data_IF_233589537589
#
_entry.id   IF_233589537589
#
_cell.length_a   1.000
_cell.length_b   1.000
_cell.length_c   1.000
_cell.angle_alpha   90.00
_cell.angle_beta   90.00
_cell.angle_gamma   90.00
#
_symmetry.space_group_name_H-M   'P 1'
#
loop_
_entity.id
_entity.type
_entity.pdbx_description
1 polymer ?
#
# COMPACT_ATOMS: atom_id res chain seq x y z
N UNK A 1 -22.90 -12.38 -2.80
CA UNK A 1 -24.13 -11.26 -2.76
C UNK A 1 -24.62 -10.55 -1.84
N UNK A 2 -23.60 -10.40 -1.05
CA UNK A 2 -23.72 -9.01 -0.01
C UNK A 2 -24.03 -7.57 -0.48
N UNK A 3 -24.81 -6.94 -0.12
CA UNK A 3 -24.76 -5.57 0.01
C UNK A 3 -23.67 -5.02 0.51
N UNK A 4 -22.37 -4.28 0.58
CA UNK A 4 -21.33 -3.77 1.47
C UNK A 4 -21.88 -3.51 2.53
N UNK A 5 -21.55 -4.21 3.33
CA UNK A 5 -22.03 -3.96 4.87
C UNK A 5 -23.07 -4.39 5.65
N UNK A 6 -23.45 -5.47 5.14
CA UNK A 6 -25.15 -6.83 5.60
C UNK A 6 -24.87 -7.03 7.02
N UNK A 7 -23.87 -6.72 7.56
CA UNK A 7 -23.26 -7.35 8.35
C UNK A 7 -23.13 -8.98 8.59
N UNK A 8 -22.23 -9.56 7.50
CA UNK A 8 -22.03 -10.72 7.60
C UNK A 8 -20.47 -11.24 8.20
N UNK A 9 -20.02 -11.61 8.61
CA UNK A 9 -18.81 -12.25 9.42
C UNK A 9 -17.78 -12.10 9.03
N UNK A 10 -17.13 -11.02 9.13
CA UNK A 10 -15.50 -11.78 8.32
C UNK A 10 -15.24 -13.18 8.63
N UNK A 11 -14.38 -13.53 7.23
CA UNK A 11 -13.84 -15.12 6.90
C UNK A 11 -12.25 -14.68 6.94
N UNK A 12 -11.45 -15.47 8.05
CA UNK A 12 -9.71 -15.29 7.70
C UNK A 12 -10.12 -17.38 7.24
N UNK A 13 -9.47 -17.40 6.22
CA UNK A 13 -8.99 -18.85 5.70
C UNK A 13 -7.77 -19.14 5.57
N UNK A 14 -7.69 -20.28 6.81
CA UNK A 14 -6.37 -20.70 6.67
C UNK A 14 -6.03 -21.81 5.78
N UNK A 15 -4.80 -22.17 4.90
CA UNK A 15 -4.71 -23.15 4.21
C UNK A 15 -3.60 -24.40 5.02
N UNK A 16 -4.31 -25.58 4.80
CA UNK A 16 -3.41 -26.94 4.83
C UNK A 16 -2.23 -27.34 3.77
N UNK A 17 -1.65 -26.49 3.07
CA UNK A 17 -1.05 -27.03 2.17
C UNK A 17 -1.01 -27.51 0.83
N UNK A 18 -2.61 -28.27 1.12
CA UNK A 18 -2.82 -29.46 0.18
C UNK A 18 -4.20 -29.01 -0.48
N UNK A 19 -4.25 -27.84 -0.52
CA UNK A 19 -5.30 -26.91 -1.52
C UNK A 19 -7.08 -27.03 -0.28
N UNK A 20 -6.79 -27.01 0.88
CA UNK A 20 -7.80 -27.54 1.64
C UNK A 20 -7.92 -26.13 2.45
N UNK A 21 -8.87 -24.98 2.84
CA UNK A 21 -9.58 -24.41 3.65
C UNK A 21 -9.66 -24.22 5.11
N UNK A 22 -9.50 -23.58 6.34
CA UNK A 22 -10.69 -23.78 7.15
C UNK A 22 -10.47 -22.71 7.30
N UNK A 23 -11.95 -21.98 8.04
CA UNK A 23 -12.28 -20.44 8.43
C UNK A 23 -11.78 -20.40 9.98
N UNK A 24 -11.19 -19.94 10.09
CA UNK A 24 -10.43 -19.67 11.51
C UNK A 24 -10.77 -18.44 12.07
N UNK A 25 -11.53 -17.24 11.59
CA UNK A 25 -11.52 -16.28 12.08
C UNK A 25 -11.85 -16.02 13.57
N UNK A 26 -12.98 -16.59 13.85
CA UNK A 26 -13.24 -16.59 15.17
C UNK A 26 -12.48 -17.37 15.93
N UNK A 27 -11.97 -18.17 15.98
CA UNK A 27 -10.70 -19.12 16.83
C UNK A 27 -9.58 -18.22 17.07
N UNK A 28 -9.03 -17.29 14.88
CA UNK A 28 -8.24 -16.31 15.62
C UNK A 28 -8.22 -15.01 16.37
N UNK A 29 -9.56 -15.25 17.00
CA UNK A 29 -9.79 -13.34 17.05
C UNK A 29 -10.32 -12.48 16.42
N UNK A 30 -10.45 -12.29 15.06
CA UNK A 30 -11.12 -11.37 14.79
C UNK A 30 -13.01 -11.38 14.05
N UNK A 31 -13.07 -10.18 15.02
CA UNK A 31 -14.43 -10.39 14.84
C UNK A 31 -15.40 -9.82 13.98
N UNK A 32 -16.56 -10.08 14.07
CA UNK A 32 -17.29 -8.82 12.54
C UNK A 32 -17.72 -8.39 12.62
N UNK A 33 -17.17 -7.82 11.31
CA UNK A 33 -17.89 -6.15 10.80
C UNK A 33 -18.02 -6.02 9.29
N UNK A 34 -18.38 -4.63 9.15
CA UNK A 34 -18.61 -4.51 7.93
C UNK A 34 -17.57 -3.79 7.45
N UNK A 35 -16.64 -4.97 7.14
CA UNK A 35 -15.57 -4.73 6.43
C UNK A 35 -15.95 -4.55 4.70
N UNK A 36 -14.76 -3.70 4.54
CA UNK A 36 -14.58 -3.39 2.93
C UNK A 36 -13.51 -4.02 2.24
N UNK A 37 -12.71 -3.11 2.79
CA UNK A 37 -11.19 -3.20 2.97
C UNK A 37 -10.62 -4.11 3.99
N UNK A 38 -9.50 -4.93 3.62
CA UNK A 38 -8.02 -4.89 4.12
C UNK A 38 -7.01 -5.07 3.35
N UNK A 39 -5.81 -5.06 4.21
CA UNK A 39 -4.58 -4.99 3.99
C UNK A 39 -3.98 -5.82 5.51
N UNK A 40 -2.53 -6.31 5.06
CA UNK A 40 -1.34 -7.27 6.03
C UNK A 40 -0.07 -5.98 5.67
N UNK A 41 0.50 -5.97 6.78
CA UNK A 41 1.93 -5.78 7.04
C UNK A 41 2.26 -6.27 8.49
N UNK A 42 4.05 -6.23 8.16
CA UNK A 42 4.67 -6.19 9.86
C UNK A 42 4.32 -4.73 10.25
N UNK A 43 4.09 -4.51 10.95
CA UNK A 43 4.62 -2.67 11.61
C UNK A 43 4.88 -2.61 12.67
N UNK A 44 4.99 -4.00 13.60
CA UNK A 44 5.82 -3.43 14.71
C UNK A 44 6.89 -4.44 14.68
N UNK A 45 7.21 -4.90 13.41
CA UNK A 45 8.77 -5.04 12.86
C UNK A 45 9.21 -6.82 13.58
N UNK A 46 7.99 -7.15 13.80
CA UNK A 46 8.58 -9.11 14.74
C UNK A 46 8.54 -9.93 14.01
N UNK A 47 8.17 -9.40 12.37
CA UNK A 47 8.23 -10.62 11.55
C UNK A 47 7.06 -11.45 11.09
N UNK A 48 6.09 -10.76 11.68
CA UNK A 48 5.13 -11.63 10.81
C UNK A 48 3.99 -10.11 10.42
N UNK A 49 2.70 -11.04 9.42
CA UNK A 49 1.82 -9.96 9.32
C UNK A 49 0.52 -9.42 9.72
N UNK A 50 0.60 -7.99 10.23
CA UNK A 50 -0.54 -8.03 11.31
C UNK A 50 -1.83 -7.54 10.00
N UNK A 51 -2.88 -7.61 10.66
CA UNK A 51 -3.91 -7.27 9.75
C UNK A 51 -5.30 -5.68 10.06
N UNK A 52 -5.36 -5.04 8.91
CA UNK A 52 -6.43 -3.73 9.56
C UNK A 52 -7.54 -4.33 8.48
N UNK A 53 -8.54 -3.57 9.02
CA UNK A 53 -9.75 -3.83 8.42
C UNK A 53 -10.25 -2.33 8.19
N UNK A 54 -10.77 -2.17 6.95
CA UNK A 54 -11.50 -0.80 6.53
C UNK A 54 -12.84 -1.36 6.88
N UNK A 55 -13.75 -0.46 7.71
CA UNK A 55 -15.35 -0.25 8.04
C UNK A 55 -16.20 0.65 7.59
N UNK A 56 -16.85 -0.12 6.99
CA UNK A 56 -18.09 0.93 6.39
C UNK A 56 -19.07 1.29 7.40
N UNK A 57 -18.95 2.92 7.47
CA UNK A 57 -19.59 3.60 8.86
C UNK A 57 -19.55 2.69 10.14
N UNK A 58 -18.49 2.39 10.36
CA UNK A 58 -17.99 1.81 11.71
C UNK A 58 -16.41 2.02 12.05
N UNK A 59 -16.20 2.21 13.45
CA UNK A 59 -14.24 2.23 13.26
C UNK A 59 -13.69 1.25 12.75
N UNK A 60 -12.36 1.72 12.33
CA UNK A 60 -12.01 0.63 11.47
C UNK A 60 -11.34 -0.53 12.25
N UNK A 61 -10.36 -1.41 12.47
CA UNK A 61 -10.01 -2.47 13.44
C UNK A 61 -8.43 -2.45 12.97
N UNK A 62 -7.67 -2.95 13.85
CA UNK A 62 -6.32 -3.08 13.84
C UNK A 62 -6.05 -4.21 14.89
N UNK A 63 -5.61 -5.57 14.04
CA UNK A 63 -5.13 -6.94 14.71
C UNK A 63 -3.84 -6.86 14.79
N UNK A 64 -2.97 -7.04 15.82
CA UNK A 64 -1.53 -7.50 15.95
C UNK A 64 -1.42 -9.11 15.77
N UNK A 65 -0.82 -9.50 15.25
CA UNK A 65 -0.81 -11.09 15.34
C UNK A 65 0.12 -11.51 15.98
N UNK A 66 -0.65 -11.96 16.90
CA UNK A 66 0.38 -12.97 18.14
C UNK A 66 0.60 -14.30 18.28
N UNK A 67 0.89 -14.67 16.70
CA UNK A 67 0.58 -16.65 16.14
C UNK A 67 1.86 -17.10 16.62
N UNK A 68 1.89 -17.55 17.75
CA UNK A 68 3.51 -18.32 17.93
C UNK A 68 3.99 -19.32 17.01
N UNK A 69 5.30 -19.39 15.98
CA UNK A 69 5.34 -20.12 15.45
C UNK A 69 5.01 -21.72 15.72
N UNK A 70 4.54 -22.76 14.91
CA UNK A 70 4.51 -23.86 14.91
C UNK A 70 3.45 -24.58 16.13
N UNK A 71 2.61 -23.59 16.50
CA UNK A 71 1.49 -23.67 17.17
C UNK A 71 0.53 -24.40 16.71
N UNK A 72 0.24 -23.88 15.45
CA UNK A 72 -0.66 -24.46 14.77
C UNK A 72 -2.10 -23.94 14.84
N UNK A 73 -1.96 -22.84 15.61
CA UNK A 73 -3.34 -21.72 16.17
C UNK A 73 -2.93 -20.29 15.46
N UNK A 74 -3.57 -19.82 14.76
CA UNK A 74 -3.62 -18.22 14.41
C UNK A 74 -4.14 -17.70 15.50
N UNK A 75 -3.66 -16.77 15.52
CA UNK A 75 -4.07 -15.34 17.06
C UNK A 75 -3.82 -14.47 16.81
N UNK A 76 -4.50 -13.26 16.85
CA UNK A 76 -4.97 -12.31 16.43
C UNK A 76 -5.29 -11.22 17.76
N UNK A 77 -4.43 -10.33 18.22
CA UNK A 77 -5.10 -8.97 19.10
C UNK A 77 -5.77 -7.75 18.88
N UNK A 78 -6.94 -7.66 19.07
CA UNK A 78 -7.22 -6.23 18.72
C UNK A 78 -6.66 -5.01 19.22
N UNK A 79 -5.72 -4.37 18.92
CA UNK A 79 -4.64 -3.50 18.76
C UNK A 79 -5.02 -1.73 18.72
N UNK A 80 -6.77 -1.64 18.18
CA UNK A 80 -7.06 -0.68 17.29
C UNK A 80 -6.95 0.53 18.31
N UNK A 81 -6.93 -0.12 19.51
CA UNK A 81 -7.09 1.65 20.42
C UNK A 81 -5.77 1.99 20.97
N UNK A 82 -5.03 1.25 20.63
CA UNK A 82 -3.35 1.04 21.28
C UNK A 82 -2.75 2.28 20.14
N UNK A 83 -3.07 1.17 18.89
CA UNK A 83 -2.50 2.46 17.87
C UNK A 83 -3.57 3.75 17.24
N UNK A 84 -4.35 3.99 17.68
CA UNK A 84 -5.55 4.78 17.43
C UNK A 84 -5.87 5.32 16.72
N UNK A 85 -5.90 3.68 15.43
CA UNK A 85 -5.79 4.07 14.32
C UNK A 85 -7.57 4.16 13.30
N UNK A 86 -8.56 3.98 14.28
CA UNK A 86 -9.52 3.98 14.16
C UNK A 86 -10.72 4.76 12.76
N UNK A 87 -10.00 5.66 12.23
CA UNK A 87 -10.50 6.33 11.04
C UNK A 87 -9.80 6.06 9.82
N UNK A 88 -10.97 6.16 8.86
CA UNK A 88 -11.96 7.35 8.72
C UNK A 88 -13.24 5.98 8.65
N UNK A 89 -14.24 6.72 9.42
CA UNK A 89 -15.46 6.23 8.91
C UNK A 89 -16.19 5.31 8.52
N UNK A 90 -15.87 5.57 6.98
CA UNK A 90 -15.78 5.54 5.74
C UNK A 90 -14.83 5.09 5.06
N UNK A 91 -14.01 4.23 5.98
CA UNK A 91 -13.05 3.58 5.46
C UNK A 91 -13.29 2.55 4.12
N UNK A 92 -12.42 2.66 3.06
CA UNK A 92 -12.17 1.82 2.11
C UNK A 92 -10.91 1.26 1.47
N UNK A 93 -9.80 1.51 0.99
CA UNK A 93 -9.20 1.17 0.59
C UNK A 93 -7.59 1.30 1.56
N UNK A 94 -7.18 0.55 2.40
CA UNK A 94 -6.04 0.65 3.40
C UNK A 94 -4.91 0.03 2.44
N UNK A 95 -4.05 0.45 2.69
CA UNK A 95 -2.54 -0.19 2.49
C UNK A 95 -1.09 0.48 3.52
N UNK A 96 -0.25 -0.40 3.51
CA UNK A 96 0.77 -0.85 4.63
C UNK A 96 1.89 0.31 3.29
N UNK A 97 2.27 1.22 3.57
CA UNK A 97 3.66 1.72 2.73
C UNK A 97 4.64 2.34 4.13
N UNK A 98 5.66 2.67 3.25
CA UNK A 98 6.80 3.55 4.43
C UNK A 98 6.75 5.06 3.72
N UNK A 99 6.12 5.74 4.03
CA UNK A 99 5.93 7.01 2.84
C UNK A 99 7.01 7.96 3.21
N UNK A 100 7.92 8.02 4.56
CA UNK A 100 8.81 8.76 4.53
C UNK A 100 10.14 8.26 4.78
N UNK A 101 10.17 6.95 4.93
CA UNK A 101 11.44 6.48 4.12
C UNK A 101 12.55 5.97 5.60
N UNK A 102 11.58 6.03 6.66
CA UNK A 102 11.94 5.91 7.99
C UNK A 102 12.36 4.27 8.31
N UNK A 103 11.63 3.71 7.79
CA UNK A 103 12.26 1.76 7.71
C UNK A 103 10.78 1.53 8.36
N UNK A 104 9.82 2.08 9.21
CA UNK A 104 8.71 1.62 9.19
C UNK A 104 7.69 1.79 8.19
N UNK A 105 6.81 1.19 8.50
CA UNK A 105 5.43 0.71 7.80
C UNK A 105 4.64 1.56 8.34
N UNK A 106 3.52 2.81 7.78
CA UNK A 106 2.73 3.55 7.62
C UNK A 106 1.64 2.85 7.21
N UNK A 107 0.41 3.64 7.59
CA UNK A 107 -0.80 2.86 7.03
C UNK A 107 -1.47 4.32 6.55
N UNK A 108 -1.98 4.29 5.32
CA UNK A 108 -3.01 4.82 4.59
C UNK A 108 -3.97 4.06 4.75
N UNK A 109 -5.11 4.63 4.37
CA UNK A 109 -6.93 4.41 4.20
C UNK A 109 -7.24 5.56 3.61
N UNK A 110 -8.08 5.11 2.51
CA UNK A 110 -8.91 6.02 1.54
C UNK A 110 -10.45 6.22 2.22
N UNK A 111 -11.22 7.20 1.77
CA UNK A 111 -12.34 7.07 2.34
C UNK A 111 -13.83 7.06 1.32
N UNK A 112 -14.35 6.44 1.32
CA UNK A 112 -15.70 6.57 0.34
C UNK A 112 -16.55 7.87 1.18
N UNK A 113 -16.45 8.92 0.11
CA UNK A 113 -17.23 10.58 1.06
C UNK A 113 -18.23 10.28 -0.19
N UNK A 114 -19.58 11.04 0.42
CA UNK A 114 -20.87 11.39 -0.33
C UNK A 114 -19.81 12.96 -1.25
N UNK A 115 -20.73 13.18 -2.24
CA UNK A 115 -20.11 13.83 -3.85
C UNK A 115 -20.59 15.46 -2.28
N UNK A 116 -21.17 15.70 -1.50
CA UNK A 116 -21.38 16.59 -1.16
C UNK A 116 -20.23 17.49 -0.20
N UNK A 117 -20.01 16.21 0.38
CA UNK A 117 -18.33 16.26 1.43
C UNK A 117 -17.52 16.88 0.29
N UNK A 118 -16.65 15.65 -0.76
CA UNK A 118 -15.91 15.99 -1.42
C UNK A 118 -15.96 17.68 -2.25
N UNK A 119 -17.39 17.68 -2.92
CA UNK A 119 -17.26 19.20 -3.19
C UNK A 119 -16.85 20.68 -1.93
N UNK A 120 -17.27 20.15 -0.61
CA UNK A 120 -17.09 21.21 0.25
C UNK A 120 -16.02 21.01 0.58
N UNK A 121 -15.32 19.60 0.78
CA UNK A 121 -13.62 20.06 0.67
C UNK A 121 -12.47 20.71 -0.39
N UNK A 122 -13.08 20.59 -1.38
CA UNK A 122 -12.27 21.34 -2.58
C UNK A 122 -12.26 22.87 -2.67
N UNK A 123 -13.70 23.08 -2.25
CA UNK A 123 -13.74 24.60 -1.89
C UNK A 123 -13.22 25.31 -0.66
N UNK A 124 -12.72 24.61 0.34
CA UNK A 124 -12.72 25.03 1.47
C UNK A 124 -11.40 24.24 2.10
N UNK A 125 -10.73 23.55 0.59
CA UNK A 125 -9.31 23.20 1.01
C UNK A 125 -9.22 22.17 2.59
N UNK A 126 -10.59 21.77 3.04
CA UNK A 126 -10.44 20.68 4.24
C UNK A 126 -11.87 19.97 3.89
N UNK A 127 -12.16 19.01 4.69
CA UNK A 127 -13.04 18.51 5.00
C UNK A 127 -13.58 19.07 6.28
N UNK A 128 -15.55 18.89 6.52
CA UNK A 128 -16.33 19.22 7.29
C UNK A 128 -16.13 18.39 8.74
N UNK A 129 -16.07 17.02 8.49
CA UNK A 129 -16.11 16.42 9.25
C UNK A 129 -14.79 15.40 9.45
N UNK A 130 -13.81 15.49 10.07
CA UNK A 130 -12.52 14.74 10.60
C UNK A 130 -12.87 12.86 9.91
N UNK A 131 -13.89 12.65 10.51
CA UNK A 131 -13.90 11.30 9.85
C UNK A 131 -14.25 10.94 8.47
N UNK A 132 -14.71 12.36 7.60
CA UNK A 132 -14.79 11.89 6.14
C UNK A 132 -13.55 12.67 5.44
N UNK A 133 -12.44 12.24 5.42
CA UNK A 133 -11.36 11.99 5.12
C UNK A 133 -10.31 11.06 5.13
N UNK A 134 -9.28 10.90 4.13
CA UNK A 134 -8.35 9.80 4.11
C UNK A 134 -7.83 9.74 6.15
N UNK A 135 -7.11 8.73 6.13
CA UNK A 135 -6.12 8.70 7.19
C UNK A 135 -4.74 8.45 7.01
N UNK A 136 -4.09 9.09 6.72
CA UNK A 136 -2.83 9.00 6.97
C UNK A 136 -1.97 8.82 8.44
N UNK A 137 -1.07 7.33 8.85
CA UNK A 137 -0.88 7.43 9.66
C UNK A 137 0.53 7.30 9.79
N UNK A 138 1.45 7.87 10.28
CA UNK A 138 2.53 7.44 10.80
C UNK A 138 3.10 6.88 11.93
N UNK A 139 3.66 5.69 11.84
CA UNK A 139 4.80 4.65 12.63
C UNK A 139 5.64 5.45 13.59
N UNK A 140 5.43 5.55 14.66
CA UNK A 140 6.18 6.03 15.36
C UNK A 140 7.50 5.22 15.91
N UNK A 141 7.31 3.99 15.03
CA UNK A 141 8.41 2.45 15.48
C UNK A 141 7.95 2.05 16.55
N UNK A 142 7.52 2.73 18.13
CA UNK A 142 7.11 2.16 19.27
C UNK A 142 6.31 0.89 19.22
N UNK A 143 5.14 0.78 18.15
CA UNK A 143 4.06 -0.25 18.28
C UNK A 143 2.28 0.73 18.41
N UNK A 144 2.77 2.13 18.17
CA UNK A 144 1.85 3.85 18.50
C UNK A 144 1.98 3.95 16.93
N UNK A 145 0.89 4.67 16.50
CA UNK A 145 1.10 5.64 15.09
C UNK A 145 0.45 7.00 15.42
N UNK A 146 0.89 8.19 15.23
CA UNK A 146 0.33 9.43 14.58
C UNK A 146 -0.42 9.83 13.47
N UNK A 147 -1.75 10.57 13.78
CA UNK A 147 -1.68 10.87 13.01
C UNK A 147 -1.73 12.03 11.81
N UNK A 148 -0.93 11.84 10.85
CA UNK A 148 -0.33 12.78 9.68
C UNK A 148 -0.96 13.23 8.69
N UNK A 149 -2.05 12.76 8.73
CA UNK A 149 -3.30 13.22 7.69
C UNK A 149 -3.53 14.97 7.58
N UNK A 150 -3.42 15.93 8.00
CA UNK A 150 -3.03 17.67 8.01
C UNK A 150 -1.99 17.83 7.68
N UNK A 151 -0.69 17.27 8.79
CA UNK A 151 0.49 17.86 8.61
C UNK A 151 0.96 17.22 7.21
N UNK A 152 0.68 16.34 6.56
CA UNK A 152 0.92 16.19 5.01
C UNK A 152 0.29 16.66 4.24
N UNK A 153 -0.95 17.69 4.02
CA UNK A 153 -1.68 18.13 3.07
C UNK A 153 -3.10 16.94 2.72
N UNK A 154 -3.58 16.04 3.22
CA UNK A 154 -4.13 14.93 3.00
C UNK A 154 -5.79 15.79 3.79
N UNK A 155 -6.14 16.66 4.22
CA UNK A 155 -6.91 16.65 5.17
C UNK A 155 -8.32 17.04 4.55
N UNK A 156 -8.60 16.59 3.11
CA UNK A 156 -10.07 16.53 2.23
C UNK A 156 -9.94 15.36 1.90
N UNK A 157 -11.43 15.44 1.31
CA UNK A 157 -12.08 13.92 1.34
C UNK A 157 -11.39 14.39 -0.48
N UNK A 158 -11.28 12.79 -1.17
CA UNK A 158 -11.25 12.80 -2.20
C UNK A 158 -12.33 11.55 -3.12
N UNK A 159 -13.01 10.93 -1.97
CA UNK A 159 -13.82 10.28 -2.89
C UNK A 159 -14.01 8.81 -3.85
N UNK A 160 -12.08 8.34 -3.53
CA UNK A 160 -11.34 7.61 -3.68
C UNK A 160 -12.48 5.80 -4.04
N UNK A 161 -12.21 5.54 -5.47
CA UNK A 161 -12.96 4.03 -5.48
C UNK A 161 -12.00 3.30 -5.65
N UNK A 162 -10.49 3.83 -5.83
CA UNK A 162 -9.31 3.30 -5.81
C UNK A 162 -8.37 3.99 -5.32
N UNK A 163 -7.66 3.04 -4.67
CA UNK A 163 -6.02 3.57 -4.02
C UNK A 163 -4.88 2.58 -4.59
N UNK A 164 -3.67 3.59 -4.94
CA UNK A 164 -2.74 2.49 -4.09
C UNK A 164 -1.03 3.64 -4.62
N UNK A 165 -0.06 3.18 -4.59
CA UNK A 165 1.51 3.86 -4.21
C UNK A 165 2.05 3.34 -5.27
N UNK A 166 2.97 4.07 -5.61
CA UNK A 166 4.00 4.39 -6.50
C UNK A 166 5.47 4.99 -6.50
N UNK A 167 6.40 4.57 -6.97
CA UNK A 167 7.76 6.22 -7.12
C UNK A 167 7.62 6.65 -8.21
N UNK A 168 6.57 7.32 -9.08
CA UNK A 168 6.26 7.38 -10.60
C UNK A 168 7.82 8.73 -10.63
N UNK A 169 7.66 9.11 -10.00
CA UNK A 169 8.68 10.40 -10.16
C UNK A 169 10.40 9.99 -10.13
N UNK A 170 11.08 8.42 -9.52
CA UNK A 170 12.03 8.34 -9.10
C UNK A 170 12.28 8.80 -8.08
N UNK A 171 11.87 9.28 -7.01
CA UNK A 171 12.79 10.10 -6.18
C UNK A 171 13.11 8.87 -5.13
N UNK A 172 12.27 8.17 -4.69
CA UNK A 172 12.91 7.05 -3.47
C UNK A 172 11.40 7.52 -2.89
N UNK A 173 10.46 7.85 -3.03
CA UNK A 173 9.60 8.61 -1.71
C UNK A 173 8.44 7.79 -2.52
N UNK A 174 7.35 7.16 -2.02
CA UNK A 174 6.18 6.63 -2.75
C UNK A 174 5.14 7.83 -3.12
N UNK A 175 4.73 7.58 -3.91
CA UNK A 175 3.45 8.79 -4.21
C UNK A 175 2.06 8.04 -4.09
N UNK A 176 0.91 8.54 -4.57
CA UNK A 176 -0.18 7.72 -4.10
C UNK A 176 -1.06 8.27 -5.26
N UNK A 177 -1.45 7.53 -5.99
CA UNK A 177 -2.82 8.02 -7.18
C UNK A 177 -3.96 7.44 -6.53
N UNK A 178 -5.20 8.24 -6.41
CA UNK A 178 -6.45 7.87 -6.00
C UNK A 178 -7.18 7.55 -7.48
N UNK A 179 -7.77 6.95 -7.44
CA UNK A 179 -8.59 6.86 -8.82
C UNK A 179 -10.30 7.19 -7.81
N UNK A 180 -10.96 8.14 -8.28
CA UNK A 180 -12.48 8.38 -8.18
C UNK A 180 -13.43 8.61 -8.53
N UNK A 181 -14.90 8.87 -8.23
CA UNK A 181 -15.91 8.53 -8.67
C UNK A 181 -16.90 7.21 -8.40
N UNK A 182 -17.88 7.74 -8.01
CA UNK A 182 -18.90 7.02 -7.26
C UNK A 182 -19.79 5.73 -7.96
N UNK A 183 -20.86 4.74 -6.83
CA UNK A 183 -21.87 4.26 -7.77
C UNK A 183 -22.78 4.72 -8.37
N UNK A 184 -23.04 6.31 -8.05
CA UNK A 184 -23.94 7.02 -9.08
C UNK A 184 -24.04 7.06 -10.46
N UNK A 185 -24.34 7.03 -11.73
CA UNK A 185 -24.33 7.37 -13.28
C UNK A 185 -23.49 8.72 -13.18
N UNK A 186 -24.20 10.12 -12.42
CA UNK A 186 -23.73 11.19 -12.59
C UNK A 186 -22.68 11.56 -11.91
N UNK A 187 -21.75 10.92 -11.15
CA UNK A 187 -20.90 11.02 -10.46
C UNK A 187 -19.72 10.72 -10.41
N UNK A 188 -19.29 11.97 -11.51
CA UNK A 188 -17.75 11.77 -11.94
C UNK A 188 -16.78 13.40 -10.86
N UNK A 189 -15.91 12.52 -10.85
CA UNK A 189 -14.95 13.46 -10.00
C UNK A 189 -13.14 13.47 -10.73
N UNK A 190 -12.34 13.88 -10.61
CA UNK A 190 -10.87 13.95 -11.17
C UNK A 190 -10.66 12.87 -10.11
N UNK A 191 -9.94 12.32 -10.70
CA UNK A 191 -8.67 11.65 -10.12
C UNK A 191 -7.57 12.07 -9.93
N UNK A 192 -6.72 11.77 -8.51
CA UNK A 192 -5.74 12.29 -7.75
C UNK A 192 -4.71 11.82 -8.00
N UNK A 193 -3.18 12.55 -8.41
CA UNK A 193 -1.71 12.17 -8.27
C UNK A 193 -1.02 13.01 -7.13
N UNK A 194 -1.14 12.22 -6.00
CA UNK A 194 -0.68 12.80 -4.90
C UNK A 194 0.78 12.59 -4.94
N UNK A 195 1.80 13.71 -5.21
CA UNK A 195 3.17 13.85 -4.97
C UNK A 195 3.48 13.71 -4.28
N UNK A 196 4.74 12.79 -3.41
CA UNK A 196 5.39 12.74 -2.06
C UNK A 196 6.10 13.99 -2.31
N UNK A 197 6.33 14.96 -1.34
CA UNK A 197 7.66 15.78 -1.13
C UNK A 197 8.65 15.22 -0.04
N UNK A 198 9.30 14.49 -0.24
CA UNK A 198 10.81 13.91 0.12
C UNK A 198 10.18 13.19 2.20
N UNK A 199 8.76 12.88 1.91
CA UNK A 199 7.79 12.47 2.99
C UNK A 199 7.24 12.87 4.62
N UNK A 200 7.09 14.77 3.85
CA UNK A 200 7.09 15.59 4.53
C UNK A 200 5.51 16.37 3.85
N UNK A 201 5.11 16.07 2.70
CA UNK A 201 3.92 16.61 2.19
C UNK A 201 3.70 15.59 1.00
N UNK A 202 1.89 15.75 1.27
CA UNK A 202 1.46 15.06 -0.18
C UNK A 202 0.90 16.30 -1.15
N UNK A 203 1.26 16.38 -2.37
CA UNK A 203 0.62 17.55 -3.33
C UNK A 203 -0.10 16.78 -4.40
N UNK A 204 -1.41 17.08 -4.88
CA UNK A 204 -2.10 17.10 -5.94
C UNK A 204 -1.47 17.26 -7.57
N UNK A 205 -0.95 17.14 -8.34
CA UNK A 205 -0.32 17.41 -9.54
C UNK A 205 -0.77 16.32 -10.52
N UNK A 206 -2.11 15.54 -10.20
CA UNK A 206 -2.93 15.29 -11.43
C UNK A 206 -3.18 15.74 -12.85
N UNK A 207 -3.70 17.03 -12.49
CA UNK A 207 -3.75 18.35 -13.46
C UNK A 207 -2.71 18.46 -14.72
N UNK A 208 -1.58 19.07 -13.41
CA UNK A 208 -0.18 19.44 -14.13
C UNK A 208 0.41 18.37 -14.90
N UNK A 209 0.55 17.64 -14.92
CA UNK A 209 1.37 16.39 -14.69
C UNK A 209 0.45 15.10 -15.93
N UNK A 210 -1.28 15.66 -16.35
CA UNK A 210 -1.68 15.30 -17.58
C UNK A 210 -2.31 13.65 -17.35
N UNK A 211 -2.52 13.19 -16.01
CA UNK A 211 -2.62 12.15 -15.54
C UNK A 211 -4.54 12.16 -15.09
N UNK A 212 -4.91 13.35 -14.92
CA UNK A 212 -6.02 13.81 -14.50
C UNK A 212 -7.65 12.54 -15.18
N UNK A 213 -7.82 12.02 -14.90
CA UNK A 213 -8.89 11.43 -15.52
C UNK A 213 -10.21 11.85 -14.54
N UNK A 214 -11.49 11.99 -15.24
CA UNK A 214 -12.86 12.63 -14.65
C UNK A 214 -13.49 10.97 -15.23
N UNK A 215 -13.87 10.04 -14.71
CA UNK A 215 -14.64 8.88 -14.64
C UNK A 215 -14.90 8.44 -13.58
N UNK A 216 -15.03 6.71 -13.82
CA UNK A 216 -15.07 5.84 -12.74
C UNK A 216 -13.73 5.55 -12.13
N UNK A 217 -12.73 5.55 -11.50
CA UNK A 217 -11.57 4.64 -11.49
C UNK A 217 -11.41 3.65 -10.44
N UNK A 218 -11.38 2.67 -10.84
CA UNK A 218 -11.28 1.58 -9.47
C UNK A 218 -10.07 1.45 -9.19
N UNK A 219 -9.61 0.18 -9.48
CA UNK A 219 -8.16 -0.19 -9.31
C UNK A 219 -7.08 0.49 -9.51
N UNK A 220 -5.63 0.39 -9.14
CA UNK A 220 -4.81 1.34 -9.63
C UNK A 220 -3.32 0.25 -9.69
N UNK A 221 -2.71 0.61 -10.77
CA UNK A 221 -1.08 -0.68 -10.75
C UNK A 221 0.04 0.74 -11.00
N UNK A 222 0.89 0.42 -10.07
CA UNK A 222 2.23 0.93 -10.72
C UNK A 222 2.71 0.36 -10.99
N UNK A 223 3.80 0.43 -12.40
CA UNK A 223 4.72 -0.59 -13.09
C UNK A 223 5.36 -0.21 -14.31
N UNK A 224 6.24 -0.56 -13.85
CA UNK A 224 7.16 -0.57 -15.21
C UNK A 224 6.65 -1.19 -16.62
N UNK A 225 6.23 -0.71 -17.22
CA UNK A 225 5.65 -1.08 -18.89
C UNK A 225 5.75 -1.49 -19.97
N UNK A 226 6.59 -0.42 -19.99
CA UNK A 226 7.66 -0.75 -21.79
C UNK A 226 9.68 -0.92 -21.16
N UNK A 227 9.91 -1.14 -19.82
CA UNK A 227 10.91 -1.86 -19.04
C UNK A 227 12.12 -0.75 -19.60
N UNK A 228 12.01 0.99 -19.55
CA UNK A 228 12.68 1.94 -19.02
C UNK A 228 13.22 2.41 -17.91
N UNK A 229 12.80 1.53 -17.08
CA UNK A 229 12.95 2.06 -15.40
C UNK A 229 12.05 2.71 -14.47
N UNK A 230 10.80 4.15 -15.34
CA UNK A 230 10.60 4.40 -14.87
C UNK A 230 8.75 3.59 -14.73
N UNK A 231 7.79 4.02 -13.76
CA UNK A 231 6.75 3.61 -13.20
C UNK A 231 5.43 4.21 -13.46
N UNK A 232 5.09 3.48 -14.74
CA UNK A 232 3.72 3.69 -15.96
C UNK A 232 2.90 3.38 -14.47
N UNK A 233 1.38 4.40 -15.08
CA UNK A 233 0.08 3.98 -14.38
C UNK A 233 -0.86 3.46 -14.89
N UNK A 234 -1.34 2.63 -14.40
CA UNK A 234 -2.58 1.71 -15.47
C UNK A 234 -4.02 2.14 -14.44
N UNK A 235 -5.39 2.47 -14.57
CA UNK A 235 -6.26 2.86 -14.53
C UNK A 235 -7.39 2.37 -14.85
N UNK A 236 -8.16 1.25 -14.34
CA UNK A 236 -9.33 0.49 -14.83
C UNK A 236 -10.60 1.14 -14.81
N UNK A 237 -11.02 1.93 -16.11
CA UNK A 237 -12.20 3.15 -16.04
C UNK A 237 -13.50 1.85 -15.77
N UNK A 238 -14.61 2.83 -15.52
CA UNK A 238 -15.94 1.86 -15.71
C UNK A 238 -16.75 1.97 -15.00
N UNK A 239 -17.97 1.78 -14.80
CA UNK A 239 -19.12 2.70 -13.92
C UNK A 239 -19.80 0.84 -13.68
N UNK A 240 -20.86 0.77 -12.67
CA UNK A 240 -21.71 0.10 -12.10
C UNK A 240 -22.95 -0.67 -13.13
N UNK A 241 -23.57 -0.04 -13.86
CA UNK A 241 -24.70 0.29 -14.70
C UNK A 241 -24.56 0.10 -15.77
N UNK A 242 -25.38 -1.09 -16.89
CA UNK A 242 -25.17 -1.15 -18.12
C UNK A 242 -25.43 -0.02 -19.12
N UNK A 243 -24.10 0.48 -19.89
CA UNK A 243 -23.92 1.86 -20.71
C UNK A 243 -23.10 2.77 -19.49
N UNK A 244 -22.73 2.55 -18.77
CA UNK A 244 -21.63 3.70 -18.56
C UNK A 244 -20.18 2.57 -18.52
N UNK A 245 -19.91 3.01 -19.47
CA UNK A 245 -18.80 2.35 -20.37
C UNK A 245 -17.44 3.38 -20.50
N UNK A 246 -16.44 3.34 -19.92
CA UNK A 246 -15.21 4.40 -20.55
C UNK A 246 -13.84 3.15 -20.70
N UNK A 247 -13.34 3.84 -21.38
CA UNK A 247 -11.71 3.27 -21.60
C UNK A 247 -11.09 3.58 -20.54
N UNK A 248 -10.34 2.16 -20.31
CA UNK A 248 -9.10 2.48 -19.37
C UNK A 248 -7.92 3.25 -19.46
N UNK A 249 -7.34 3.45 -18.94
CA UNK A 249 -6.12 4.69 -18.80
C UNK A 249 -4.79 3.70 -18.53
N UNK A 250 -3.82 3.73 -19.39
CA UNK A 250 -2.83 3.29 -19.75
C UNK A 250 -1.68 4.91 -19.47
N UNK A 251 -1.18 4.91 -18.57
CA UNK A 251 -0.16 6.17 -18.60
C UNK A 251 1.35 6.06 -18.66
N UNK A 252 1.96 6.16 -19.76
CA UNK A 252 3.27 6.26 -19.95
C UNK A 252 4.35 7.06 -19.12
N UNK A 253 5.06 6.77 -18.45
CA UNK A 253 5.78 7.77 -17.77
C UNK A 253 6.83 8.24 -18.48
N UNK A 254 7.13 9.61 -19.09
CA UNK A 254 7.93 9.91 -20.37
C UNK A 254 8.85 11.06 -18.65
N UNK A 255 9.44 10.76 -17.67
CA UNK A 255 9.86 11.42 -16.81
C UNK A 255 11.73 11.53 -16.93
N UNK A 256 12.30 12.47 -16.59
CA UNK A 256 13.67 12.28 -17.36
C UNK A 256 14.04 11.15 -16.49
N UNK A 257 15.02 10.10 -16.75
CA UNK A 257 15.66 8.80 -15.83
C UNK A 257 16.41 9.56 -14.89
N UNK A 258 16.25 8.62 -14.26
CA UNK A 258 16.50 8.36 -12.29
C UNK A 258 17.03 6.99 -12.54
N UNK A 259 17.95 6.69 -11.80
CA UNK A 259 18.38 5.55 -11.11
C UNK A 259 17.44 4.48 -10.44
N UNK A 260 17.40 3.48 -10.59
CA UNK A 260 16.57 2.69 -10.24
C UNK A 260 17.39 0.84 -9.73
N UNK A 261 16.47 0.34 -8.95
CA UNK A 261 16.25 -1.26 -9.20
C UNK A 261 14.96 -1.62 -9.57
N UNK A 262 15.14 -2.95 -9.82
CA UNK A 262 13.67 -3.76 -10.08
C UNK A 262 14.17 -5.28 -9.33
N UNK A 263 13.87 -5.29 -8.19
CA UNK A 263 13.90 -6.66 -7.61
C UNK A 263 12.91 -7.76 -7.21
N UNK A 264 12.81 -8.64 -7.65
CA UNK A 264 12.00 -9.76 -7.52
C UNK A 264 12.94 -10.91 -6.54
N UNK A 265 12.01 -11.07 -5.58
CA UNK A 265 12.95 -12.18 -4.77
C UNK A 265 12.10 -13.26 -4.39
N UNK A 266 12.74 -14.20 -4.30
CA UNK A 266 12.17 -15.84 -4.49
C UNK A 266 12.72 -16.46 -2.98
N UNK A 267 11.62 -16.65 -2.28
CA UNK A 267 12.30 -17.48 -0.89
C UNK A 267 12.36 -18.60 -0.91
N UNK A 268 12.93 -18.99 -0.26
CA UNK A 268 13.40 -20.81 -0.10
C UNK A 268 12.94 -21.51 0.96
N UNK A 269 13.02 -20.46 2.16
CA UNK A 269 12.34 -20.96 3.73
C UNK A 269 10.91 -20.05 3.62
N UNK A 270 11.20 -19.26 3.33
CA UNK A 270 9.97 -18.11 3.61
C UNK A 270 8.82 -18.49 2.05
N UNK A 271 7.77 -17.81 2.21
CA UNK A 271 6.73 -18.12 0.85
C UNK A 271 7.81 -17.78 0.09
N UNK A 272 7.37 -18.48 -1.35
CA UNK A 272 7.72 -18.48 -2.77
C UNK A 272 8.29 -16.61 -3.08
N UNK A 273 6.90 -16.09 -3.28
CA UNK A 273 7.05 -14.92 -3.72
C UNK A 273 8.11 -13.97 -2.47
N UNK A 274 8.35 -14.07 -1.69
CA UNK A 274 9.06 -13.67 -0.11
C UNK A 274 8.07 -12.03 0.14
N UNK A 275 6.30 -12.51 0.42
CA UNK A 275 5.67 -11.76 1.00
C UNK A 275 5.89 -11.40 2.32
N UNK A 276 6.08 -10.23 2.41
CA UNK A 276 6.42 -9.72 4.31
C UNK A 276 7.81 -9.47 3.62
N UNK A 277 8.50 -9.94 3.21
CA UNK A 277 10.33 -9.59 3.44
C UNK A 277 10.37 -7.63 2.75
N UNK A 278 11.28 -7.39 3.91
CA UNK A 278 11.76 -5.86 4.01
C UNK A 278 13.35 -6.14 3.02
N UNK A 279 13.33 -5.05 2.80
CA UNK A 279 14.52 -4.52 1.60
C UNK A 279 15.08 -3.26 2.20
N UNK A 280 15.78 -2.91 2.10
CA UNK A 280 16.93 -1.90 2.78
C UNK A 280 17.93 -1.59 1.47
N UNK A 281 17.97 -0.73 0.61
CA UNK A 281 19.16 -0.20 -0.34
C UNK A 281 19.86 1.22 0.32
N UNK A 282 20.89 0.80 0.47
CA UNK A 282 22.06 2.23 0.86
C UNK A 282 22.56 2.84 -0.38
N UNK A 283 22.20 3.70 -0.94
CA UNK A 283 22.71 4.48 -2.12
C UNK A 283 23.07 5.80 -1.76
N UNK A 284 24.48 6.20 -1.89
CA UNK A 284 25.16 7.47 -1.62
C UNK A 284 25.02 7.38 0.49
N UNK A 285 24.07 8.92 0.60
CA UNK A 285 24.27 9.27 1.81
C UNK A 285 22.70 8.87 1.93
N UNK A 286 22.10 8.19 1.68
CA UNK A 286 20.58 7.48 1.61
C UNK A 286 20.44 6.16 1.72
N UNK A 287 19.33 5.70 2.77
CA UNK A 287 18.68 4.14 2.68
C UNK A 287 16.87 4.50 2.28
N UNK A 288 17.19 3.48 1.37
CA UNK A 288 15.83 3.20 0.80
C UNK A 288 14.60 2.19 1.34
N UNK A 289 14.06 2.46 1.53
CA UNK A 289 12.80 1.16 1.95
C UNK A 289 11.76 0.63 1.03
N UNK A 290 11.82 -0.78 1.34
CA UNK A 290 10.54 -1.38 0.76
C UNK A 290 10.34 -2.30 1.15
N UNK A 291 9.02 -2.85 1.00
CA UNK A 291 8.65 -4.03 1.70
C UNK A 291 7.22 -4.61 0.03
N UNK A 292 7.64 -5.87 0.56
CA UNK A 292 7.72 -7.02 -0.11
C UNK A 292 6.06 -7.32 0.26
N UNK A 293 4.66 -6.88 -0.88
CA UNK A 293 3.46 -6.97 -0.33
C UNK A 293 2.43 -7.93 -1.69
N UNK A 294 1.32 -8.49 -1.48
CA UNK A 294 0.80 -9.24 -2.65
C UNK A 294 0.25 -8.07 -3.04
N UNK A 295 -0.83 -6.82 -2.54
CA UNK A 295 -1.24 -5.52 -3.09
C UNK A 295 -1.76 -5.02 -2.22
N UNK A 296 -2.30 -3.97 -2.70
CA UNK A 296 -2.85 -3.07 -2.21
C UNK A 296 -4.04 -2.26 -2.62
N UNK A 297 -4.84 -2.57 -1.74
CA UNK A 297 -5.90 -1.76 -2.33
C UNK A 297 -7.00 -2.54 -3.27
N UNK A 298 -8.57 -2.55 -3.39
CA UNK A 298 -9.10 -3.12 -4.24
C UNK A 298 -8.65 -3.07 -5.57
N UNK A 299 -8.62 -4.40 -6.08
CA UNK A 299 -7.92 -4.79 -7.19
C UNK A 299 -6.76 -4.27 -8.16
N UNK A 300 -5.96 -3.42 -6.97
CA UNK A 300 -4.99 -3.09 -7.02
C UNK A 300 -3.83 -3.82 -6.77
N UNK A 301 -2.68 -3.69 -7.60
CA UNK A 301 -1.13 -4.53 -7.27
C UNK A 301 -0.20 -4.20 -8.12
N UNK A 302 1.33 -4.05 -7.38
CA UNK A 302 2.08 -4.09 -8.46
C UNK A 302 2.86 -5.42 -8.65
N UNK A 303 3.15 -5.82 -9.63
CA UNK A 303 3.37 -6.83 -10.16
C UNK A 303 4.31 -7.91 -9.59
N UNK A 304 4.26 -8.12 -8.31
CA UNK A 304 5.18 -9.27 -7.71
C UNK A 304 6.21 -9.29 -7.66
N UNK A 305 7.25 -8.20 -8.14
CA UNK A 305 8.24 -7.11 -7.69
C UNK A 305 8.64 -5.93 -7.57
N UNK A 306 9.24 -5.60 -6.36
CA UNK A 306 9.62 -4.31 -6.15
C UNK A 306 10.39 -3.61 -7.11
N UNK A 307 9.70 -2.35 -7.36
CA UNK A 307 10.83 -1.57 -8.09
C UNK A 307 10.68 0.04 -7.51
N UNK A 308 12.03 0.04 -7.40
CA UNK A 308 12.99 1.38 -6.57
C UNK A 308 13.67 2.60 -6.93
N UNK A 309 12.54 3.65 -6.98
CA UNK A 309 13.17 4.98 -7.42
C UNK A 309 14.70 5.11 -6.79
N UNK A 310 15.62 5.38 -6.82
CA UNK A 310 16.93 5.65 -6.16
C UNK A 310 17.19 7.23 -6.10
N UNK A 311 16.61 7.80 -7.29
CA UNK A 311 17.60 9.43 -7.16
C UNK A 311 18.39 9.62 -8.23
N UNK A 312 19.60 10.14 -8.12
CA UNK A 312 20.51 10.45 -8.43
C UNK A 312 22.06 9.52 -8.49
N UNK A 313 21.78 8.43 -7.18
CA UNK A 313 22.12 7.67 -7.12
C UNK A 313 23.36 6.85 -8.04
N UNK A 314 24.26 6.49 -7.93
CA UNK A 314 25.41 6.43 -9.13
C UNK A 314 25.68 4.70 -8.94
N UNK A 315 25.57 4.43 -7.63
CA UNK A 315 25.96 2.83 -7.24
C UNK A 315 24.86 2.39 -6.14
N UNK A 316 24.86 1.26 -5.67
CA UNK A 316 24.06 0.66 -4.88
C UNK A 316 25.30 0.09 -3.49
N UNK A 317 25.44 0.68 -2.51
CA UNK A 317 26.30 0.22 -1.81
C UNK A 317 26.19 -1.10 -0.87
N UNK A 318 24.93 -1.24 -0.58
CA UNK A 318 25.03 -2.64 0.21
C UNK A 318 22.95 -2.67 0.12
N UNK A 319 22.61 -3.59 -0.34
CA UNK A 319 21.08 -4.23 -0.69
C UNK A 319 21.10 -5.10 0.52
N UNK A 320 20.02 -5.11 1.54
CA UNK A 320 19.59 -6.13 2.34
C UNK A 320 18.01 -5.98 2.34
N UNK A 321 18.04 -7.55 2.13
CA UNK A 321 16.81 -8.26 2.29
C UNK A 321 16.64 -9.14 3.98
N UNK A 322 15.73 -8.75 4.53
CA UNK A 322 15.01 -9.52 6.17
C UNK A 322 13.83 -10.28 5.50
N UNK A 323 14.20 -12.19 5.07
CA UNK A 323 13.20 -12.43 4.72
C UNK A 323 12.16 -12.90 5.94
N UNK A 324 10.44 -13.08 5.56
CA UNK A 324 9.42 -13.59 6.70
C UNK A 324 10.29 -14.62 7.75
N UNK A 325 11.33 -15.56 7.12
CA UNK A 325 11.75 -16.63 7.77
C UNK A 325 12.82 -16.27 8.57
N UNK A 326 13.06 -15.21 8.49
CA UNK A 326 14.38 -14.49 9.75
C UNK A 326 15.36 -14.31 9.13
N UNK A 327 15.25 -15.18 8.39
CA UNK A 327 16.94 -14.79 7.40
C UNK A 327 17.43 -13.69 6.55
N UNK A 328 18.44 -13.26 6.89
CA UNK A 328 18.88 -11.60 6.68
C UNK A 328 20.13 -12.10 5.42
N UNK A 329 19.81 -11.62 4.26
CA UNK A 329 20.74 -11.67 3.21
C UNK A 329 21.30 -10.37 2.69
N UNK A 330 22.66 -10.50 2.68
CA UNK A 330 23.36 -8.71 2.21
C UNK A 330 24.03 -8.70 0.97
N UNK A 331 23.81 -8.21 0.07
CA UNK A 331 24.58 -7.57 -1.07
C UNK A 331 25.24 -6.43 -1.34
N UNK A 332 26.50 -6.46 -1.84
CA UNK A 332 26.95 -4.98 -2.02
C UNK A 332 27.93 -4.71 -3.45
N UNK A 333 27.83 -3.92 -3.48
CA UNK A 333 28.45 -3.20 -5.16
C UNK A 333 28.20 -3.20 -5.78
N UNK A 334 26.71 -2.94 -6.16
CA UNK A 334 25.29 -3.47 -6.53
C UNK A 334 25.17 -2.12 -7.88
N UNK A 335 25.44 -2.41 -9.59
CA UNK A 335 25.01 -1.33 -10.05
C UNK A 335 23.93 -1.05 -10.13
N UNK A 336 23.23 0.63 -10.28
CA UNK A 336 21.90 0.75 -10.30
C UNK A 336 21.38 0.31 -12.43
N UNK A 337 20.36 0.44 -12.42
CA UNK A 337 19.41 0.26 -13.60
C UNK A 337 19.12 -1.09 -14.06
N UNK A 338 18.90 -1.68 -12.95
CA UNK A 338 19.30 -3.26 -13.45
C UNK A 338 17.73 -4.12 -12.69
N UNK A 339 17.38 -4.90 -13.59
CA UNK A 339 16.58 -6.02 -13.11
C UNK A 339 17.29 -7.04 -11.82
N UNK A 340 16.92 -7.64 -10.58
CA UNK A 340 17.38 -8.34 -10.37
C UNK A 340 16.70 -9.67 -9.48
N UNK A 341 16.78 -10.88 -9.83
CA UNK A 341 16.55 -12.25 -8.88
C UNK A 341 17.42 -12.32 -7.81
N UNK A 342 16.63 -12.14 -6.42
CA UNK A 342 17.22 -12.25 -5.12
C UNK A 342 16.59 -13.65 -4.83
N UNK A 343 17.45 -14.75 -4.57
CA UNK A 343 17.45 -16.01 -3.46
C UNK A 343 17.58 -15.96 -2.44
N UNK A 344 16.32 -16.57 -1.35
CA UNK A 344 16.98 -16.60 0.11
C UNK A 344 17.94 -17.16 0.28
N UNK A 345 19.04 -17.03 1.01
CA UNK A 345 20.04 -17.74 1.18
C UNK A 345 20.69 -17.72 0.68
N UNK A 346 21.19 -17.00 -0.61
CA UNK A 346 22.20 -16.93 -1.85
C UNK A 346 23.17 -15.66 -1.76
N UNK A 347 22.90 -15.04 -0.62
CA UNK A 347 23.91 -13.39 -0.74
C UNK A 347 25.29 -14.36 -0.19
N UNK A 348 26.44 -13.69 -0.86
CA UNK A 348 27.82 -13.68 -0.46
C UNK A 348 28.00 -14.22 1.13
N UNK A 349 28.07 -15.12 1.88
CA UNK A 349 28.16 -15.07 3.61
C UNK A 349 29.83 -14.61 3.65
N UNK A 350 30.32 -13.07 4.68
CA UNK A 350 31.06 -13.06 4.46
C UNK A 350 31.80 -13.90 4.92
N UNK A 351 33.24 -14.00 4.93
CA UNK A 351 34.33 -15.17 4.63
C UNK A 351 34.38 -16.28 4.20
N UNK A 352 33.78 -16.55 3.11
CA UNK A 352 34.38 -17.94 1.75
C UNK A 352 35.21 -16.88 0.81
N UNK A 353 36.39 -16.89 1.13
CA UNK A 353 37.60 -16.71 0.09
C UNK A 353 38.97 -17.58 1.10
#
# INVERSE_FOLDING_TARGET
DGVPGDGSPNRLFRGDGQGRFADVAEEAGVEPGRTIGCTLGDYDNDGDLDLYLAQFNQFNSFYRNDTEPGSGRVVFTDVTRETRTQLPLGGYFPFFFDYDQDGNLDLFCSELSDYVAVLHSKEKGRTRLDRNRPALYHNEGDGSFADATYGTGLGRSFGATGAHFGDFNGDGYPDIYLATGGEEMTRYEPDALLVNMEGKAFVDMADQIGVQQLGKGHGVTFADFDGDGDQDIYVPIGGTFPGDTWENRLYRNDSPPRSWLTLRLVGTASNRDGIGARVRVRAGERDFYATMSSGGGFGSGNGGQLEMGLGDADRVEELEVRWPSGTVDVWRDIAVDQHLVLYEGEAEKEGSR
#
